data_IF_474596113563
#
_entry.id   IF_474596113563
#
_cell.length_a   1.000
_cell.length_b   1.000
_cell.length_c   1.000
_cell.angle_alpha   90.00
_cell.angle_beta   90.00
_cell.angle_gamma   90.00
#
_symmetry.space_group_name_H-M   'P 1'
#
loop_
_entity.id
_entity.type
_entity.pdbx_description
1 polymer ?
#
# COMPACT_ATOMS: atom_id res chain seq x y z
N UNK A 1 9.50 -24.54 40.78
CA UNK A 1 10.29 -24.52 39.34
C UNK A 1 9.89 -22.97 38.73
N UNK A 2 10.85 -22.44 38.05
CA UNK A 2 10.70 -21.00 37.33
C UNK A 2 10.11 -21.31 36.07
N UNK A 3 9.19 -20.75 35.82
CA UNK A 3 8.25 -21.39 34.42
C UNK A 3 9.43 -20.45 33.28
N UNK A 4 8.96 -20.98 32.43
CA UNK A 4 9.79 -21.26 31.36
C UNK A 4 9.60 -20.40 30.69
N UNK A 5 8.32 -19.45 30.80
CA UNK A 5 7.62 -18.33 30.28
C UNK A 5 7.90 -17.90 31.13
N UNK A 6 7.57 -16.38 31.25
CA UNK A 6 7.30 -15.48 32.65
C UNK A 6 5.61 -14.78 31.83
N UNK A 7 5.10 -14.28 32.99
CA UNK A 7 3.99 -13.83 32.84
C UNK A 7 3.71 -12.57 32.30
N UNK A 8 4.98 -12.17 31.86
CA UNK A 8 4.80 -10.68 30.87
C UNK A 8 4.76 -11.30 29.58
N UNK A 9 6.08 -12.33 29.21
CA UNK A 9 6.23 -12.92 28.02
C UNK A 9 4.69 -13.57 27.80
N UNK A 10 4.01 -14.54 28.53
CA UNK A 10 2.79 -15.06 28.70
C UNK A 10 1.47 -14.08 27.44
N UNK A 11 1.54 -12.89 28.31
CA UNK A 11 0.92 -11.63 27.79
C UNK A 11 1.41 -11.58 26.42
N UNK A 12 2.79 -11.46 25.86
CA UNK A 12 2.89 -10.91 24.81
C UNK A 12 1.88 -12.34 23.72
N UNK A 13 2.56 -13.71 24.50
CA UNK A 13 1.99 -15.07 23.54
C UNK A 13 0.58 -14.87 23.23
N UNK A 14 -0.06 -14.70 24.24
CA UNK A 14 -1.72 -14.45 24.32
C UNK A 14 -2.23 -13.18 23.24
N UNK A 15 -1.62 -12.10 23.17
CA UNK A 15 -1.60 -10.84 22.17
C UNK A 15 -1.69 -11.64 20.88
N UNK A 16 -0.14 -11.57 20.61
CA UNK A 16 0.06 -12.14 19.34
C UNK A 16 -1.10 -13.81 18.54
N UNK A 17 -1.35 -14.45 19.22
CA UNK A 17 -1.97 -15.49 19.02
C UNK A 17 -3.56 -15.24 19.13
N UNK A 18 -4.15 -14.23 19.99
CA UNK A 18 -5.63 -13.81 19.84
C UNK A 18 -6.23 -14.64 21.14
N UNK A 19 -5.53 -14.82 22.54
CA UNK A 19 -6.61 -15.47 23.16
C UNK A 19 -7.02 -15.22 24.19
N UNK A 20 -7.59 -13.76 24.13
CA UNK A 20 -8.27 -13.21 25.18
C UNK A 20 -9.62 -13.64 25.30
N UNK A 21 -10.47 -14.52 24.19
CA UNK A 21 -11.70 -15.23 24.33
C UNK A 21 -11.60 -16.85 24.24
N UNK A 22 -10.37 -17.16 24.68
CA UNK A 22 -10.14 -18.86 24.74
C UNK A 22 -10.38 -19.22 23.52
N UNK A 23 -9.83 -18.70 22.35
CA UNK A 23 -9.41 -19.14 21.05
C UNK A 23 -8.02 -19.31 21.08
N UNK A 24 -6.94 -19.83 19.91
CA UNK A 24 -5.88 -19.67 19.51
C UNK A 24 -5.85 -19.49 18.20
N UNK A 25 -5.44 -18.23 17.84
CA UNK A 25 -5.90 -18.11 16.13
C UNK A 25 -7.36 -18.12 16.00
N UNK A 26 -7.37 -19.41 14.81
CA UNK A 26 -8.46 -19.71 13.75
C UNK A 26 -8.50 -21.46 14.31
N UNK A 27 -8.02 -21.93 15.26
CA UNK A 27 -8.02 -23.11 15.29
C UNK A 27 -9.34 -23.32 15.70
N UNK A 28 -10.09 -25.14 15.21
CA UNK A 28 -10.76 -25.74 15.77
C UNK A 28 -10.29 -26.39 17.19
N UNK A 29 -10.67 -27.07 17.79
CA UNK A 29 -10.72 -28.05 18.61
C UNK A 29 -10.06 -28.92 17.97
N UNK A 30 -10.43 -30.13 16.94
CA UNK A 30 -9.87 -30.87 15.96
C UNK A 30 -8.38 -30.45 15.01
N UNK A 31 -8.35 -29.32 14.72
CA UNK A 31 -7.45 -28.89 14.00
C UNK A 31 -6.37 -28.24 15.57
N UNK A 32 -6.59 -28.06 16.19
CA UNK A 32 -5.67 -27.54 17.80
C UNK A 32 -5.19 -28.88 18.16
N UNK A 33 -5.78 -30.12 18.29
CA UNK A 33 -4.91 -31.08 18.20
C UNK A 33 -4.31 -32.39 17.48
N UNK A 34 -4.59 -31.63 16.02
CA UNK A 34 -4.04 -32.28 15.31
C UNK A 34 -2.08 -31.55 14.97
N UNK A 35 -2.68 -29.71 14.99
CA UNK A 35 -1.46 -29.35 14.98
C UNK A 35 -0.20 -29.59 16.50
N UNK A 36 -0.50 -30.02 17.34
CA UNK A 36 -0.19 -30.41 18.66
C UNK A 36 0.20 -31.73 18.46
N UNK A 37 -0.09 -32.71 17.32
CA UNK A 37 0.32 -34.11 17.44
C UNK A 37 1.51 -34.05 15.95
N UNK A 38 1.39 -32.94 15.40
CA UNK A 38 2.83 -32.93 14.70
C UNK A 38 3.93 -32.55 15.60
N UNK A 39 3.46 -32.18 16.66
CA UNK A 39 4.93 -31.89 17.32
C UNK A 39 4.59 -33.01 18.18
N UNK A 40 4.43 -34.09 18.19
CA UNK A 40 4.21 -35.16 19.19
C UNK A 40 3.99 -34.95 20.36
N UNK A 41 2.94 -34.26 20.73
CA UNK A 41 2.17 -33.88 22.01
C UNK A 41 1.05 -33.95 21.88
N UNK A 42 0.36 -35.06 22.71
CA UNK A 42 -0.64 -34.73 23.07
C UNK A 42 -1.74 -33.92 24.46
N UNK A 43 -1.69 -32.38 23.52
CA UNK A 43 -2.30 -31.76 24.11
C UNK A 43 -3.88 -31.27 24.91
N UNK A 44 -4.13 -32.49 24.62
CA UNK A 44 -5.26 -33.10 25.46
C UNK A 44 -5.28 -33.85 26.97
N UNK A 45 -3.84 -34.68 26.90
CA UNK A 45 -3.55 -35.15 28.25
C UNK A 45 -3.92 -34.45 29.55
N UNK A 46 -4.10 -34.96 30.35
CA UNK A 46 -5.20 -34.36 32.08
C UNK A 46 -3.66 -33.47 32.80
N UNK A 47 -2.66 -33.83 32.37
CA UNK A 47 -1.37 -32.29 32.78
C UNK A 47 -1.43 -31.31 32.13
N UNK A 48 -1.94 -31.28 30.64
CA UNK A 48 -2.24 -29.60 30.35
C UNK A 48 -3.66 -29.14 30.81
N UNK A 49 -4.50 -30.02 31.52
CA UNK A 49 -5.95 -29.58 31.83
C UNK A 49 -6.06 -28.79 32.94
N UNK A 50 -5.19 -28.53 33.66
CA UNK A 50 -4.87 -28.33 35.25
C UNK A 50 -5.73 -26.85 35.00
N UNK A 51 -5.75 -25.69 34.70
CA UNK A 51 -6.41 -24.69 34.44
C UNK A 51 -7.38 -24.45 33.67
N UNK A 52 -8.15 -25.46 33.35
CA UNK A 52 -9.30 -25.93 32.32
C UNK A 52 -8.81 -26.85 31.04
N UNK A 53 -10.34 -26.95 30.43
CA UNK A 53 -10.13 -27.84 28.99
C UNK A 53 -10.61 -26.67 27.62
N UNK A 54 -10.07 -25.47 27.50
CA UNK A 54 -10.28 -24.88 26.55
C UNK A 54 -8.56 -25.02 25.74
N UNK A 55 -8.39 -24.31 24.58
CA UNK A 55 -7.20 -24.27 23.74
C UNK A 55 -6.22 -23.72 24.43
N UNK A 56 -7.04 -22.41 24.81
CA UNK A 56 -5.66 -21.45 25.15
C UNK A 56 -5.22 -21.70 26.93
N UNK A 57 -6.46 -22.32 27.63
CA UNK A 57 -5.46 -22.79 28.56
C UNK A 57 -4.81 -23.93 28.58
N UNK A 58 -5.31 -25.21 28.00
CA UNK A 58 -4.19 -25.97 27.39
C UNK A 58 -2.78 -25.47 26.97
N UNK A 59 -2.96 -24.65 26.11
CA UNK A 59 -1.66 -24.06 25.43
C UNK A 59 -0.75 -23.03 26.84
N UNK A 60 -1.50 -22.52 27.69
CA UNK A 60 -0.42 -21.90 28.67
C UNK A 60 -0.18 -22.80 29.30
N UNK A 61 -0.92 -24.09 29.97
CA UNK A 61 -0.31 -25.18 30.80
C UNK A 61 0.98 -26.16 30.16
N UNK A 62 1.04 -25.86 29.21
CA UNK A 62 1.75 -26.98 27.73
C UNK A 62 3.37 -25.81 28.16
N UNK A 63 2.74 -24.56 27.80
CA UNK A 63 4.05 -23.50 27.56
C UNK A 63 4.80 -23.70 29.11
N UNK A 64 4.18 -23.73 30.28
CA UNK A 64 4.81 -23.91 31.75
C UNK A 64 5.24 -24.98 32.17
N UNK A 65 4.89 -26.27 31.45
CA UNK A 65 5.38 -27.55 31.65
C UNK A 65 6.51 -27.98 31.09
N UNK A 66 6.24 -27.54 29.31
CA UNK A 66 7.32 -28.32 28.74
C UNK A 66 8.23 -27.97 28.68
N UNK A 67 9.59 -28.55 28.19
CA UNK A 67 10.54 -28.39 28.23
C UNK A 67 10.95 -27.05 26.96
N UNK A 68 12.14 -26.07 27.46
CA UNK A 68 12.19 -25.03 26.57
C UNK A 68 12.33 -25.19 25.48
N UNK A 69 13.07 -25.87 24.51
CA UNK A 69 13.04 -26.27 23.02
C UNK A 69 12.01 -26.42 22.53
N UNK A 70 11.41 -27.75 22.75
CA UNK A 70 9.69 -27.55 22.61
C UNK A 70 8.97 -26.61 22.71
N UNK A 71 8.93 -25.63 23.38
CA UNK A 71 7.58 -24.81 23.52
C UNK A 71 8.98 -23.63 22.35
N UNK A 72 9.14 -23.12 22.34
CA UNK A 72 10.43 -22.61 21.11
C UNK A 72 9.73 -22.97 20.05
N UNK A 73 9.65 -24.54 19.50
CA UNK A 73 9.32 -24.89 18.65
C UNK A 73 8.25 -24.80 18.02
N UNK A 74 7.32 -25.03 18.83
CA UNK A 74 5.95 -24.95 19.29
C UNK A 74 5.66 -23.63 18.92
N UNK A 75 5.76 -22.85 19.52
CA UNK A 75 5.84 -21.00 19.15
C UNK A 75 6.32 -20.72 18.37
N UNK A 76 7.21 -21.50 16.86
CA UNK A 76 7.37 -20.79 16.00
C UNK A 76 6.77 -21.58 14.96
N UNK A 77 5.99 -22.53 14.97
CA UNK A 77 5.34 -23.55 14.24
C UNK A 77 3.46 -22.64 14.56
N UNK A 78 3.03 -22.44 15.58
CA UNK A 78 2.43 -21.20 16.12
C UNK A 78 1.89 -19.63 15.14
N UNK A 79 3.44 -19.27 14.91
CA UNK A 79 3.84 -18.15 14.32
C UNK A 79 3.03 -18.29 13.06
N UNK A 80 4.26 -19.26 12.34
CA UNK A 80 3.89 -19.61 10.97
C UNK A 80 2.30 -19.86 10.47
N UNK A 81 1.94 -20.74 11.00
CA UNK A 81 0.58 -20.68 10.88
C UNK A 81 -0.37 -19.64 11.32
N UNK A 82 0.09 -18.71 11.84
CA UNK A 82 -0.64 -16.97 11.88
C UNK A 82 -0.33 -16.37 10.26
N UNK A 83 0.76 -16.33 9.74
CA UNK A 83 1.30 -16.22 9.15
C UNK A 83 0.41 -16.15 7.60
N UNK A 84 0.10 -17.68 7.09
CA UNK A 84 -1.24 -18.01 6.49
C UNK A 84 -2.40 -17.63 6.95
N UNK A 85 -2.80 -17.58 7.80
CA UNK A 85 -4.22 -17.21 8.22
C UNK A 85 -4.58 -15.73 8.42
N UNK A 86 -5.99 -15.92 7.18
CA UNK A 86 -6.18 -14.62 7.02
C UNK A 86 -6.97 -13.98 7.62
N UNK A 87 -7.61 -14.53 9.00
CA UNK A 87 -8.10 -13.82 10.14
C UNK A 87 -8.15 -13.30 11.18
N UNK A 88 -6.52 -12.44 11.44
CA UNK A 88 -6.35 -12.15 12.21
C UNK A 88 -6.21 -10.28 12.07
N UNK A 89 -6.36 -9.65 13.22
CA UNK A 89 -6.62 -8.26 12.58
C UNK A 89 -5.08 -8.01 13.15
N UNK A 90 -5.06 -6.20 12.90
CA UNK A 90 -3.41 -6.03 13.12
C UNK A 90 -2.96 -6.20 14.61
N UNK A 91 -2.06 -6.71 14.67
CA UNK A 91 -0.96 -6.92 15.73
C UNK A 91 -0.12 -6.17 15.83
N UNK A 92 0.56 -5.29 16.60
CA UNK A 92 1.36 -4.35 16.55
C UNK A 92 2.51 -4.58 16.10
N UNK A 93 3.45 -4.53 15.42
CA UNK A 93 5.28 -4.91 14.60
C UNK A 93 5.60 -5.23 16.44
N UNK A 94 5.81 -4.57 17.08
CA UNK A 94 6.27 -4.61 18.67
C UNK A 94 5.85 -6.11 19.27
N UNK A 95 4.96 -6.33 19.36
CA UNK A 95 4.77 -7.63 20.00
C UNK A 95 5.43 -8.73 18.94
N UNK A 96 4.98 -8.58 18.47
CA UNK A 96 5.56 -9.92 16.96
C UNK A 96 7.15 -10.00 17.05
N UNK A 97 7.51 -8.71 17.20
CA UNK A 97 9.52 -8.90 17.42
C UNK A 97 9.51 -9.27 18.73
N UNK A 98 9.46 -9.28 19.73
CA UNK A 98 9.08 -9.91 21.44
C UNK A 98 8.43 -10.78 21.15
N UNK A 99 7.37 -11.77 20.33
CA UNK A 99 7.29 -13.02 20.36
C UNK A 99 8.35 -13.74 19.87
N UNK A 100 9.14 -13.26 18.67
CA UNK A 100 10.40 -14.17 17.94
C UNK A 100 11.13 -14.20 19.04
N UNK A 101 11.40 -13.17 19.84
CA UNK A 101 12.61 -12.96 20.75
C UNK A 101 12.39 -14.23 21.67
N UNK A 102 11.37 -14.70 22.21
CA UNK A 102 10.48 -15.50 23.40
C UNK A 102 11.08 -16.90 22.50
N UNK A 103 10.51 -16.98 21.18
CA UNK A 103 10.55 -18.48 20.70
C UNK A 103 12.10 -18.60 20.42
N UNK A 104 12.71 -17.69 19.82
CA UNK A 104 13.93 -17.81 19.54
C UNK A 104 15.18 -18.44 20.81
N UNK A 105 14.74 -18.00 22.02
CA UNK A 105 14.99 -18.06 23.36
C UNK A 105 15.15 -19.17 23.83
N UNK A 106 13.76 -20.03 23.55
CA UNK A 106 13.42 -21.25 24.24
C UNK A 106 13.88 -22.42 23.45
N UNK A 107 14.67 -21.99 22.15
CA UNK A 107 15.48 -22.93 20.94
C UNK A 107 14.58 -23.15 19.70
N UNK A 108 13.32 -22.29 19.78
CA UNK A 108 12.33 -22.66 18.55
C UNK A 108 13.54 -22.00 17.21
N UNK A 109 13.70 -22.57 16.15
CA UNK A 109 14.06 -22.19 14.57
C UNK A 109 12.74 -21.31 14.02
N UNK A 110 12.49 -20.01 14.75
CA UNK A 110 11.98 -18.89 14.06
C UNK A 110 12.88 -18.74 12.80
N UNK A 111 12.35 -18.50 11.48
CA UNK A 111 13.02 -17.88 10.41
C UNK A 111 12.89 -15.98 11.40
N UNK A 112 14.62 -15.90 11.43
CA UNK A 112 14.47 -14.00 10.55
C UNK A 112 12.49 -14.32 9.81
N UNK A 113 12.04 -13.76 10.17
CA UNK A 113 11.84 -12.27 9.35
C UNK A 113 12.60 -11.79 9.26
N UNK A 114 13.67 -12.19 8.01
CA UNK A 114 13.55 -10.76 7.39
C UNK A 114 12.69 -9.70 7.95
N UNK A 115 13.32 -9.09 8.37
CA UNK A 115 12.39 -7.81 9.02
C UNK A 115 11.34 -7.40 7.42
N UNK A 116 10.31 -6.89 7.65
CA UNK A 116 9.91 -6.20 6.52
C UNK A 116 11.51 -5.39 6.71
N UNK A 117 12.36 -5.68 5.83
CA UNK A 117 13.71 -4.96 5.98
C UNK A 117 13.23 -3.22 6.58
N UNK A 118 13.84 -2.99 7.47
CA UNK A 118 12.65 -1.63 8.10
C UNK A 118 12.68 -0.97 6.89
N UNK A 119 11.43 -1.02 6.49
CA UNK A 119 11.10 -0.30 4.96
C UNK A 119 11.79 0.71 5.02
N UNK A 120 12.55 1.44 4.85
CA UNK A 120 13.09 2.34 5.59
C UNK A 120 12.32 3.61 5.72
N UNK A 121 11.64 3.10 7.00
CA UNK A 121 10.76 4.15 7.32
C UNK A 121 9.97 4.43 5.93
N UNK A 122 9.55 3.74 4.92
CA UNK A 122 10.06 4.40 3.55
C UNK A 122 10.00 5.52 3.24
N UNK A 123 11.14 6.13 3.23
CA UNK A 123 11.21 8.15 3.53
C UNK A 123 9.63 8.10 2.35
N UNK A 124 8.91 9.15 2.58
CA UNK A 124 7.88 9.21 1.74
C UNK A 124 8.54 9.90 -0.11
N UNK A 125 10.05 10.06 0.06
CA UNK A 125 10.65 9.89 -0.99
C UNK A 125 10.61 8.44 -1.46
N UNK A 126 10.98 7.32 -0.97
CA UNK A 126 11.42 5.61 -1.35
C UNK A 126 9.82 5.47 -1.78
N UNK A 127 9.01 5.71 -1.16
CA UNK A 127 7.47 5.65 -1.80
C UNK A 127 7.00 6.60 -2.96
N UNK A 128 7.44 7.82 -3.47
CA UNK A 128 7.36 8.15 -4.57
C UNK A 128 8.32 7.41 -5.30
N UNK A 129 9.61 6.85 -5.23
CA UNK A 129 10.17 6.52 -6.45
C UNK A 129 9.47 5.07 -6.41
N UNK A 130 9.04 4.16 -5.59
CA UNK A 130 8.23 3.22 -5.72
C UNK A 130 6.92 2.89 -6.85
N UNK A 131 6.55 4.05 -6.45
CA UNK A 131 5.35 4.58 -7.25
C UNK A 131 5.00 4.66 -8.51
N UNK A 132 6.14 5.70 -9.29
CA UNK A 132 6.57 5.77 -10.37
C UNK A 132 7.45 5.34 -10.90
N UNK A 133 7.25 4.74 -12.19
CA UNK A 133 8.25 3.86 -13.19
C UNK A 133 8.23 4.20 -14.72
N UNK A 134 9.59 4.82 -15.11
CA UNK A 134 9.27 5.55 -16.43
C UNK A 134 8.44 4.18 -17.65
N UNK A 135 8.85 2.97 -17.37
CA UNK A 135 7.77 2.17 -18.04
C UNK A 135 6.36 2.33 -17.84
N UNK A 136 5.92 2.55 -17.19
CA UNK A 136 3.99 2.40 -16.76
C UNK A 136 3.74 3.99 -17.93
N UNK A 137 4.07 4.92 -18.37
CA UNK A 137 3.46 5.94 -19.25
C UNK A 137 3.95 5.11 -20.79
N UNK A 138 4.82 4.05 -21.04
CA UNK A 138 5.12 3.48 -22.35
C UNK A 138 3.97 2.56 -22.27
N UNK A 139 3.24 2.01 -21.31
CA UNK A 139 2.26 1.34 -21.65
C UNK A 139 0.68 2.03 -22.30
N UNK A 140 1.20 3.12 -21.88
CA UNK A 140 -0.61 3.72 -22.20
C UNK A 140 -0.75 3.50 -23.72
N UNK A 141 -1.94 3.83 -24.27
CA UNK A 141 -2.17 4.15 -25.47
C UNK A 141 -1.89 5.75 -26.33
N UNK A 142 -0.56 5.77 -26.38
CA UNK A 142 0.10 7.48 -26.32
C UNK A 142 1.21 7.09 -27.71
N UNK A 143 1.23 7.81 -28.38
CA UNK A 143 2.58 7.79 -29.64
C UNK A 143 3.93 7.48 -28.69
N UNK A 144 4.86 6.36 -29.25
CA UNK A 144 6.36 6.45 -28.13
C UNK A 144 6.88 7.40 -27.72
N UNK A 145 7.35 8.91 -29.00
CA UNK A 145 7.98 9.98 -28.51
C UNK A 145 7.18 10.76 -27.69
N UNK A 146 5.73 10.36 -27.22
CA UNK A 146 5.00 11.46 -26.28
C UNK A 146 5.25 10.58 -25.23
N UNK A 147 4.97 9.13 -25.11
CA UNK A 147 4.94 8.54 -23.69
C UNK A 147 6.72 8.86 -23.45
N UNK A 148 7.82 9.06 -24.03
CA UNK A 148 8.82 8.86 -23.77
C UNK A 148 9.33 10.49 -23.27
N UNK A 149 8.95 11.26 -23.34
CA UNK A 149 8.83 12.75 -23.35
C UNK A 149 8.31 12.92 -22.06
N UNK A 150 6.58 12.27 -21.70
CA UNK A 150 6.18 12.21 -20.45
C UNK A 150 7.12 11.82 -19.77
N UNK A 151 7.73 10.53 -19.82
CA UNK A 151 8.31 9.83 -18.87
C UNK A 151 9.42 11.01 -18.13
N UNK A 152 10.25 11.35 -19.20
CA UNK A 152 11.67 12.10 -19.06
C UNK A 152 11.06 13.52 -18.25
N UNK A 153 9.78 14.31 -18.78
CA UNK A 153 9.20 15.29 -17.45
C UNK A 153 9.05 14.42 -16.28
N UNK A 154 8.30 13.72 -15.89
CA UNK A 154 7.90 12.46 -14.59
C UNK A 154 8.99 12.45 -13.89
N UNK A 155 10.11 12.15 -14.48
CA UNK A 155 11.55 11.72 -13.98
C UNK A 155 11.87 13.34 -13.97
N UNK A 156 12.45 14.15 -14.68
CA UNK A 156 12.79 15.76 -13.90
C UNK A 156 11.61 16.18 -12.83
N UNK A 157 10.48 15.27 -12.54
CA UNK A 157 9.80 16.32 -12.01
C UNK A 157 10.03 16.09 -10.67
N UNK A 158 10.57 14.46 -10.43
CA UNK A 158 10.56 13.40 -9.23
C UNK A 158 12.21 14.20 -8.83
N UNK A 159 13.15 14.68 -10.01
CA UNK A 159 14.49 15.52 -9.33
C UNK A 159 14.08 16.53 -8.79
N UNK A 160 12.91 17.72 -9.39
CA UNK A 160 12.61 18.60 -8.45
C UNK A 160 12.03 18.63 -7.47
N UNK A 161 11.67 17.92 -6.92
CA UNK A 161 10.77 17.35 -5.32
C UNK A 161 12.08 17.15 -4.59
N UNK A 162 13.19 16.06 -5.23
CA UNK A 162 14.54 16.00 -4.36
C UNK A 162 15.45 16.90 -4.40
N UNK A 163 15.25 18.22 -5.07
CA UNK A 163 16.09 19.13 -4.93
C UNK A 163 14.91 20.64 -4.06
N UNK A 164 13.83 20.01 -3.56
CA UNK A 164 13.06 21.51 -3.34
C UNK A 164 12.69 22.21 -4.05
N UNK A 165 12.68 22.01 -5.15
CA UNK A 165 12.14 22.70 -6.70
C UNK A 165 10.48 22.41 -6.87
N UNK A 166 9.81 22.84 -5.54
CA UNK A 166 8.34 22.28 -5.82
C UNK A 166 7.60 23.04 -6.65
N UNK A 167 7.81 24.58 -7.53
CA UNK A 167 7.11 25.13 -8.12
C UNK A 167 7.04 24.12 -9.56
N UNK A 168 8.56 24.04 -10.19
CA UNK A 168 8.90 23.25 -10.67
C UNK A 168 8.14 22.08 -10.86
N UNK A 169 8.61 21.22 -9.95
CA UNK A 169 7.70 20.00 -9.63
C UNK A 169 6.19 20.33 -10.32
N UNK A 170 5.52 20.65 -9.63
CA UNK A 170 3.83 20.61 -9.83
C UNK A 170 3.84 21.25 -11.36
N UNK A 171 4.67 22.16 -12.11
CA UNK A 171 4.51 22.36 -13.08
C UNK A 171 4.70 21.77 -14.01
N UNK A 172 5.71 20.60 -13.91
CA UNK A 172 5.95 19.38 -15.03
C UNK A 172 4.83 18.79 -14.51
N UNK A 173 4.34 18.21 -13.37
CA UNK A 173 3.47 17.49 -13.22
C UNK A 173 1.95 17.69 -13.52
N UNK A 174 1.66 18.97 -13.80
CA UNK A 174 0.07 19.64 -14.58
C UNK A 174 0.73 18.92 -16.30
N UNK A 175 2.03 19.62 -16.75
CA UNK A 175 2.09 19.37 -18.08
C UNK A 175 2.29 17.59 -18.10
N UNK A 176 2.78 17.14 -17.38
CA UNK A 176 2.56 15.74 -17.64
C UNK A 176 1.04 15.39 -17.59
N UNK A 177 -0.01 15.54 -16.96
CA UNK A 177 -1.52 15.15 -17.04
C UNK A 177 -1.89 15.51 -17.90
N UNK A 178 -1.74 16.80 -18.25
CA UNK A 178 -2.18 17.21 -19.79
C UNK A 178 -1.74 16.58 -20.87
N UNK A 179 -0.59 16.30 -21.36
CA UNK A 179 -0.25 15.19 -22.26
C UNK A 179 -0.63 13.83 -21.93
N UNK A 180 -0.99 13.46 -20.88
CA UNK A 180 -1.55 12.27 -21.22
C UNK A 180 -2.78 12.10 -21.44
N UNK A 181 -3.39 12.98 -20.46
CA UNK A 181 -4.76 13.67 -21.45
C UNK A 181 -4.88 13.54 -23.07
N UNK A 182 -4.04 14.66 -23.47
CA UNK A 182 -4.08 14.76 -25.09
C UNK A 182 -3.50 13.53 -25.56
N UNK A 183 -2.62 12.54 -24.95
CA UNK A 183 -2.46 11.42 -26.07
C UNK A 183 -3.53 10.52 -25.67
N UNK A 184 -4.81 10.42 -24.85
CA UNK A 184 -5.32 9.63 -25.30
C UNK A 184 -6.87 10.21 -25.77
N UNK A 185 -6.62 11.10 -26.10
CA UNK A 185 -7.85 11.93 -26.83
C UNK A 185 -7.33 11.89 -28.41
N UNK A 186 -6.13 11.43 -28.67
CA UNK A 186 -5.95 11.45 -29.68
C UNK A 186 -5.31 10.08 -30.65
N UNK A 187 -5.65 9.35 -29.58
CA UNK A 187 -5.93 8.00 -30.02
C UNK A 187 -7.14 7.38 -29.94
N UNK A 188 -8.50 8.33 -29.34
CA UNK A 188 -9.68 8.08 -29.80
C UNK A 188 -10.53 9.40 -29.86
N UNK A 189 -10.37 10.17 -30.68
CA UNK A 189 -10.81 10.84 -31.11
C UNK A 189 -12.26 11.47 -30.75
N UNK A 190 -13.07 10.77 -32.04
CA UNK A 190 -14.49 11.26 -31.89
C UNK A 190 -15.29 10.63 -30.80
N UNK A 191 -14.70 9.95 -29.72
CA UNK A 191 -15.00 9.23 -27.96
C UNK A 191 -15.07 10.46 -27.40
N UNK A 192 -14.21 11.07 -27.55
CA UNK A 192 -13.54 12.61 -26.55
C UNK A 192 -14.46 13.67 -27.07
N UNK A 193 -14.35 13.62 -28.57
CA UNK A 193 -15.03 14.62 -29.05
C UNK A 193 -16.63 14.86 -28.75
N UNK A 194 -17.18 13.59 -28.51
CA UNK A 194 -18.16 13.67 -28.68
C UNK A 194 -18.90 13.37 -27.14
N UNK A 195 -18.38 13.14 -26.33
CA UNK A 195 -18.39 12.85 -24.83
C UNK A 195 -18.35 14.42 -24.37
N UNK A 196 -17.16 15.74 -25.55
CA UNK A 196 -17.27 16.87 -25.13
C UNK A 196 -18.68 17.82 -25.44
N UNK A 197 -18.97 17.66 -27.04
CA UNK A 197 -20.03 18.09 -27.59
C UNK A 197 -21.01 18.02 -26.20
N UNK A 198 -20.99 16.38 -25.62
CA UNK A 198 -22.68 15.81 -24.25
C UNK A 198 -22.29 16.88 -23.47
N UNK A 199 -21.26 17.45 -22.91
CA UNK A 199 -20.82 17.81 -21.68
C UNK A 199 -21.28 19.78 -21.71
N UNK A 200 -20.87 20.24 -22.63
CA UNK A 200 -20.69 21.24 -23.35
C UNK A 200 -21.73 22.24 -23.91
N UNK A 201 -22.77 21.31 -24.59
CA UNK A 201 -23.50 21.98 -25.77
C UNK A 201 -23.39 22.60 -26.72
N UNK A 202 -21.95 22.36 -27.14
CA UNK A 202 -21.29 22.93 -28.32
C UNK A 202 -20.01 21.91 -29.18
N UNK A 203 -19.83 22.11 -30.64
CA UNK A 203 -18.72 21.41 -30.81
C UNK A 203 -17.75 21.31 -30.62
N UNK A 204 -16.65 20.39 -30.29
CA UNK A 204 -15.67 19.88 -29.75
C UNK A 204 -14.67 20.84 -30.58
N UNK A 205 -13.50 22.06 -30.37
CA UNK A 205 -12.46 22.40 -31.13
C UNK A 205 -11.54 21.48 -30.91
N UNK A 206 -10.42 21.80 -31.37
CA UNK A 206 -9.58 20.96 -32.14
C UNK A 206 -8.67 20.69 -30.69
N UNK A 207 -8.72 19.20 -30.68
CA UNK A 207 -7.72 18.30 -29.45
C UNK A 207 -6.60 19.44 -28.83
N UNK A 208 -5.83 19.69 -29.23
CA UNK A 208 -4.71 20.55 -28.76
C UNK A 208 -5.10 22.19 -28.37
N UNK A 209 -6.20 22.47 -28.55
CA UNK A 209 -6.95 23.48 -27.98
C UNK A 209 -7.75 23.34 -26.51
N UNK A 210 -7.79 22.14 -26.12
CA UNK A 210 -8.91 22.13 -24.92
C UNK A 210 -7.50 22.21 -23.82
N UNK A 211 -8.06 22.56 -22.92
CA UNK A 211 -7.66 22.92 -21.15
C UNK A 211 -7.80 21.84 -20.45
N UNK A 212 -6.73 21.58 -19.94
CA UNK A 212 -6.42 20.41 -18.67
C UNK A 212 -7.70 20.62 -18.22
N UNK A 213 -8.51 21.48 -17.74
CA UNK A 213 -9.85 21.52 -16.82
C UNK A 213 -10.75 20.51 -17.72
N UNK A 214 -11.24 20.98 -19.35
CA UNK A 214 -11.68 20.01 -20.22
C UNK A 214 -11.70 18.60 -20.28
N UNK A 215 -10.64 18.45 -20.61
CA UNK A 215 -9.62 17.22 -20.28
C UNK A 215 -9.76 16.04 -19.14
N UNK A 216 -10.04 17.01 -18.04
CA UNK A 216 -10.11 15.95 -16.79
C UNK A 216 -11.54 16.04 -16.93
N UNK A 217 -12.73 16.89 -17.21
CA UNK A 217 -13.88 16.54 -17.20
C UNK A 217 -14.42 15.53 -17.86
N UNK A 218 -14.11 15.35 -18.72
CA UNK A 218 -14.49 14.68 -19.77
C UNK A 218 -13.84 13.50 -19.98
N UNK A 219 -12.78 13.08 -19.45
CA UNK A 219 -11.94 11.66 -19.12
C UNK A 219 -12.65 11.09 -17.60
N UNK A 220 -13.03 12.21 -16.99
CA UNK A 220 -13.94 11.21 -16.01
C UNK A 220 -15.06 10.92 -16.27
N UNK A 221 -16.03 11.60 -16.98
CA UNK A 221 -17.03 11.40 -17.71
C UNK A 221 -16.72 10.03 -18.54
N UNK A 222 -15.64 9.77 -18.87
CA UNK A 222 -15.84 8.36 -19.96
C UNK A 222 -15.35 7.29 -19.18
N UNK A 223 -14.80 7.69 -17.99
CA UNK A 223 -14.52 6.42 -16.96
C UNK A 223 -13.29 6.52 -16.84
N UNK A 224 -12.16 7.10 -17.71
CA UNK A 224 -10.82 6.79 -17.89
C UNK A 224 -9.98 7.47 -16.90
N UNK A 225 -10.53 8.56 -16.02
CA UNK A 225 -10.00 8.92 -14.77
C UNK A 225 -11.58 8.60 -13.54
N UNK A 226 -10.59 8.30 -12.45
CA UNK A 226 -11.57 7.60 -11.23
C UNK A 226 -11.98 9.58 -10.67
N UNK A 227 -13.05 9.63 -10.21
CA UNK A 227 -13.30 10.95 -9.38
C UNK A 227 -12.33 11.36 -8.59
N UNK A 228 -11.92 10.73 -8.13
CA UNK A 228 -10.15 11.19 -6.94
C UNK A 228 -9.08 11.90 -8.00
N UNK A 229 -9.07 11.26 -9.12
CA UNK A 229 -7.98 11.84 -9.64
C UNK A 229 -8.48 12.90 -10.76
N UNK A 230 -9.83 13.01 -10.49
CA UNK A 230 -10.33 14.40 -11.27
C UNK A 230 -10.75 15.51 -10.40
N UNK A 231 -10.62 14.80 -9.30
CA UNK A 231 -10.62 16.07 -7.88
C UNK A 231 -9.85 16.65 -7.42
N UNK A 232 -8.76 16.13 -7.41
CA UNK A 232 -7.31 16.25 -7.23
C UNK A 232 -6.42 16.96 -8.47
N UNK A 233 -7.13 16.38 -9.82
CA UNK A 233 -6.06 16.98 -10.76
C UNK A 233 -6.49 18.38 -11.29
N UNK A 234 -7.78 18.80 -10.65
CA UNK A 234 -7.97 20.30 -11.02
C UNK A 234 -7.06 21.25 -9.57
N UNK A 235 -7.00 20.22 -8.63
CA UNK A 235 -5.92 21.21 -8.04
C UNK A 235 -4.88 21.22 -8.36
N UNK A 236 -4.26 20.10 -8.83
CA UNK A 236 -2.92 20.07 -9.81
C UNK A 236 -2.72 21.00 -11.09
N UNK A 237 -4.00 21.37 -11.69
CA UNK A 237 -3.61 22.24 -12.44
C UNK A 237 -3.83 24.20 -11.82
N UNK A 238 -4.78 23.42 -10.74
CA UNK A 238 -4.36 25.47 -10.54
C UNK A 238 -3.09 25.75 -9.57
N UNK A 239 -2.31 24.71 -9.09
CA UNK A 239 -0.99 24.89 -8.84
C UNK A 239 -0.06 24.97 -9.96
N UNK A 240 -0.33 24.37 -11.37
CA UNK A 240 0.61 24.59 -12.27
C UNK A 240 0.37 26.04 -12.41
N UNK A 241 -0.57 26.90 -12.23
CA UNK A 241 -0.84 28.25 -13.07
C UNK A 241 0.31 29.74 -11.91
N UNK A 242 0.46 28.20 -11.47
CA UNK A 242 1.73 29.41 -10.77
C UNK A 242 3.36 29.42 -11.36
N UNK A 243 3.01 29.12 -12.75
CA UNK A 243 3.86 29.46 -13.32
C UNK A 243 4.25 30.83 -13.89
N UNK A 244 2.88 31.78 -14.09
CA UNK A 244 2.55 32.92 -13.76
C UNK A 244 2.64 33.61 -12.47
N UNK A 245 3.57 34.14 -12.44
CA UNK A 245 3.72 34.96 -10.69
C UNK A 245 2.55 35.99 -10.46
N UNK A 246 1.91 36.56 -11.45
CA UNK A 246 1.01 37.06 -10.42
C UNK A 246 -0.15 36.69 -10.44
N UNK A 247 -0.21 35.25 -10.39
CA UNK A 247 -1.56 33.87 -10.25
C UNK A 247 -1.31 33.67 -8.52
N UNK A 248 0.41 33.69 -8.36
CA UNK A 248 0.93 33.53 -7.81
C UNK A 248 0.92 34.37 -6.41
N UNK A 249 1.31 35.21 -6.91
CA UNK A 249 0.60 36.61 -5.77
C UNK A 249 -0.73 36.68 -4.86
N UNK A 250 -1.84 36.52 -5.97
CA UNK A 250 -2.74 36.29 -5.77
C UNK A 250 -3.28 35.50 -4.93
N UNK A 251 -2.98 34.71 -5.02
CA UNK A 251 -3.27 33.61 -4.19
C UNK A 251 -2.54 33.33 -2.76
N UNK A 252 -1.42 33.74 -2.77
CA UNK A 252 -0.31 34.00 -1.60
C UNK A 252 0.07 32.87 -1.16
N UNK A 253 0.12 31.95 -2.14
CA UNK A 253 0.39 30.65 -1.56
C UNK A 253 1.49 29.93 -2.56
N UNK A 254 2.33 29.28 -2.23
CA UNK A 254 4.30 28.65 -3.17
C UNK A 254 3.82 26.68 -2.78
N UNK A 255 3.66 26.34 -3.89
CA UNK A 255 4.19 24.89 -3.73
C UNK A 255 5.18 24.47 -2.52
N UNK A 256 4.85 23.71 -1.42
CA UNK A 256 5.92 23.23 -0.55
C UNK A 256 6.04 21.87 -1.27
N UNK A 257 6.56 21.14 -0.66
CA UNK A 257 7.39 19.62 -0.16
C UNK A 257 5.80 18.89 -0.34
N UNK A 258 5.03 19.05 0.50
CA UNK A 258 3.74 17.95 0.38
C UNK A 258 3.11 18.20 -0.60
N UNK A 259 2.76 19.80 -1.13
CA UNK A 259 2.19 19.80 -2.30
C UNK A 259 2.21 19.35 -3.41
N UNK A 260 3.65 19.28 -4.11
CA UNK A 260 4.47 18.58 -4.76
C UNK A 260 4.73 17.35 -5.05
N UNK A 261 4.71 16.77 -3.79
CA UNK A 261 4.25 14.97 -3.20
C UNK A 261 2.91 14.23 -3.91
N UNK A 262 2.15 15.35 -3.29
CA UNK A 262 0.79 15.23 -3.91
C UNK A 262 0.34 15.33 -5.27
N UNK A 263 1.16 16.68 -5.38
CA UNK A 263 0.85 16.42 -7.21
C UNK A 263 1.46 15.11 -7.92
N UNK A 264 2.95 14.72 -7.80
CA UNK A 264 2.98 13.26 -8.24
C UNK A 264 2.18 12.40 -7.87
N UNK A 265 2.11 12.19 -6.84
CA UNK A 265 0.81 11.20 -6.61
C UNK A 265 -0.09 10.70 -7.54
N UNK A 266 -0.83 12.31 -7.83
CA UNK A 266 -2.34 12.33 -8.92
C UNK A 266 -1.43 12.10 -9.94
N UNK A 267 -0.53 12.15 -10.73
CA UNK A 267 -0.24 12.17 -12.10
C UNK A 267 0.05 10.57 -12.17
N UNK A 268 0.86 9.85 -10.77
CA UNK A 268 0.76 8.19 -10.81
C UNK A 268 -0.36 7.65 -10.92
N UNK A 269 -1.28 8.28 -10.07
CA UNK A 269 -2.74 7.91 -9.82
C UNK A 269 -3.51 8.04 -11.43
N UNK A 270 -3.00 8.74 -12.47
CA UNK A 270 -4.04 9.08 -13.67
C UNK A 270 -3.19 7.86 -14.36
N UNK A 271 -1.62 7.69 -14.32
CA UNK A 271 -1.52 6.56 -15.11
C UNK A 271 -2.23 4.94 -14.87
N UNK A 272 -2.27 5.07 -13.50
CA UNK A 272 -3.09 3.73 -12.96
C UNK A 272 -4.25 3.44 -13.31
N UNK A 273 -5.45 4.79 -13.50
CA UNK A 273 -6.79 4.82 -13.82
C UNK A 273 -6.95 3.92 -15.37
N UNK A 274 -6.17 5.28 -16.45
CA UNK A 274 -5.92 4.86 -17.98
C UNK A 274 -5.31 3.35 -18.04
N UNK A 275 -4.24 3.28 -17.43
CA UNK A 275 -3.81 1.36 -17.63
C UNK A 275 -4.94 0.90 -17.52
N UNK A 276 -5.89 0.90 -16.45
CA UNK A 276 -7.08 -0.42 -16.09
C UNK A 276 -7.93 -0.12 -17.42
N UNK A 277 -8.39 0.85 -17.83
CA UNK A 277 -9.42 1.06 -18.74
C UNK A 277 -8.58 0.50 -20.28
N UNK A 278 -7.19 0.94 -20.19
CA UNK A 278 -6.83 0.41 -21.82
C UNK A 278 -6.00 -0.54 -21.71
N UNK A 279 -5.67 -0.73 -21.04
CA UNK A 279 -4.64 -1.93 -20.81
C UNK A 279 -5.42 -3.51 -20.69
N UNK A 280 -6.50 -3.48 -20.93
CA UNK A 280 -7.00 -5.37 -21.06
C UNK A 280 -6.96 -6.17 -22.25
N UNK A 281 -6.58 -5.33 -23.18
CA UNK A 281 -6.13 -5.44 -24.57
C UNK A 281 -4.63 -6.28 -25.22
N UNK A 282 -4.38 -7.02 -24.10
CA UNK A 282 -3.46 -7.72 -24.76
C UNK A 282 -3.73 -9.40 -24.78
#
# INVERSE_FOLDING_TARGET
MSSVVSSLEMRIVEDVLGMHGGYVLDFTDPAFRAFFAEHKVDIDADRFQSDGTSKAKRLRSFLRQALPPLSGEVLASLLEHRAVSTKLGATSSESLTRYREIARRLGGQVPDAKAPEASPLRSEEDLLALVFRPEMLIKLPLQVGLAELLADRMSEARRCIESGAYLSAVVLGGSVLEGICLGIGLHAPERVNRAFSAQYNKPAPKLHEWRLQEWIIVLERLGDLSPNVSKFGHALRDFRNYIHPSAQLAAKFSPDAHTARISFHIVVAAIGDVTKVHGGST
#
